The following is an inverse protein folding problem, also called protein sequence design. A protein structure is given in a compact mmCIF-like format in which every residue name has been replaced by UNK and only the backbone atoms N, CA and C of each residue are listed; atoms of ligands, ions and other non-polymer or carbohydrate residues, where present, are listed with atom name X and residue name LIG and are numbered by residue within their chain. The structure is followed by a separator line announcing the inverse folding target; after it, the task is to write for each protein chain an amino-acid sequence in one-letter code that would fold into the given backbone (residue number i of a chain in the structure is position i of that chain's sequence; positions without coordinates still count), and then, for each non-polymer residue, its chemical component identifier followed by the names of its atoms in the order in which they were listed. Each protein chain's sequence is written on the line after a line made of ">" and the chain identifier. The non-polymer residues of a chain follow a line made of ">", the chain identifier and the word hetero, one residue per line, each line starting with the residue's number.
data_IF_224241761940
#
_entry.id   IF_224241761940
#
_cell.length_a   1.000
_cell.length_b   1.000
_cell.length_c   1.000
_cell.angle_alpha   90.00
_cell.angle_beta   90.00
_cell.angle_gamma   90.00
#
_symmetry.space_group_name_H-M   'P 1'
#
loop_
_entity.id
_entity.type
_entity.pdbx_description
1 polymer ?
#
# COMPACT_ATOMS: atom_id res chain seq x y z
N UNK A 1 -1.63 -2.88 -23.11
CA UNK A 1 -1.93 -2.62 -21.95
C UNK A 1 -2.22 -3.60 -21.09
N UNK A 2 -1.07 -3.37 -20.08
CA UNK A 2 -1.72 -2.55 -18.72
C UNK A 2 -0.59 -1.82 -18.06
N UNK A 3 -0.96 -0.78 -18.04
CA UNK A 3 0.62 -0.02 -17.67
C UNK A 3 1.58 -0.51 -16.54
N UNK A 4 2.52 -0.38 -16.69
CA UNK A 4 3.49 -0.48 -14.93
C UNK A 4 2.74 0.32 -13.79
N UNK A 5 1.92 -0.41 -13.18
CA UNK A 5 0.92 -0.03 -12.13
C UNK A 5 2.38 -0.74 -11.24
N UNK A 6 2.61 0.48 -10.46
CA UNK A 6 3.90 0.74 -9.44
C UNK A 6 3.92 -0.47 -9.21
N UNK A 7 4.64 -1.72 -8.59
CA UNK A 7 4.31 -3.08 -8.24
C UNK A 7 4.05 -3.28 -6.75
N UNK A 8 3.05 -1.85 -6.08
CA UNK A 8 2.41 -2.14 -5.05
C UNK A 8 1.08 -1.51 -4.85
N UNK A 9 0.22 -2.46 -3.66
CA UNK A 9 -1.13 -1.92 -4.17
C UNK A 9 -1.09 -0.98 -2.87
N UNK A 10 -1.81 -0.02 -2.49
CA UNK A 10 -2.20 0.58 -1.01
C UNK A 10 -2.77 0.11 0.26
N UNK A 11 -2.23 0.03 1.17
CA UNK A 11 -3.20 -0.84 2.21
C UNK A 11 -3.21 0.48 3.17
N UNK A 12 -4.20 -0.30 4.31
CA UNK A 12 -4.63 0.81 5.40
C UNK A 12 -4.35 -0.14 6.96
N UNK A 13 -4.15 0.50 7.38
CA UNK A 13 -4.03 -0.34 8.82
C UNK A 13 -4.97 0.00 9.83
N UNK A 14 -5.31 -0.82 10.67
CA UNK A 14 -6.64 -0.86 11.15
C UNK A 14 -6.72 0.78 12.57
N UNK A 15 -5.88 0.72 13.15
CA UNK A 15 -5.70 1.74 13.87
C UNK A 15 -5.93 3.38 13.52
N UNK A 16 -4.83 3.80 12.57
CA UNK A 16 -4.95 4.87 11.94
C UNK A 16 -5.60 5.02 10.65
N UNK A 17 -5.81 3.87 10.18
CA UNK A 17 -6.15 3.85 8.75
C UNK A 17 -5.15 4.74 7.92
N UNK A 18 -4.02 4.77 7.97
CA UNK A 18 -2.91 5.28 7.13
C UNK A 18 -2.15 4.66 6.08
N UNK A 19 -1.91 5.14 5.38
CA UNK A 19 -1.53 4.93 3.80
C UNK A 19 -0.34 3.61 3.53
N UNK A 20 -0.44 2.55 3.51
CA UNK A 20 0.92 1.93 3.54
C UNK A 20 1.21 1.45 2.13
N UNK A 21 2.23 0.99 1.32
CA UNK A 21 2.34 0.14 0.15
C UNK A 21 2.89 -0.98 0.50
N UNK A 22 1.70 -2.14 0.25
CA UNK A 22 1.21 -3.67 -0.10
C UNK A 22 2.24 -4.06 -1.39
N UNK A 23 3.52 -5.51 -1.76
CA UNK A 23 3.52 -5.71 -2.09
C UNK A 23 2.69 -6.48 -2.87
N UNK A 24 2.08 -6.24 -4.30
CA UNK A 24 0.81 -6.93 -5.06
C UNK A 24 1.09 -7.95 -5.08
N UNK A 25 1.77 -9.19 -5.19
CA UNK A 25 1.95 -10.46 -4.46
C UNK A 25 1.52 -11.05 -3.62
N UNK A 26 1.71 -9.92 -2.41
CA UNK A 26 1.05 -10.49 -1.40
C UNK A 26 -0.61 -9.65 -1.05
N UNK A 27 -1.09 -8.70 -1.90
CA UNK A 27 -2.40 -7.94 -1.88
C UNK A 27 -3.07 -8.82 -2.71
N UNK A 28 -2.90 -9.75 -3.44
CA UNK A 28 -3.46 -10.68 -4.17
C UNK A 28 -4.12 -11.83 -3.34
N UNK A 29 -3.15 -12.07 -2.47
CA UNK A 29 -4.09 -13.41 -1.40
C UNK A 29 -4.55 -12.95 -0.64
N UNK A 30 -4.99 -13.68 0.31
CA UNK A 30 -6.37 -13.52 1.74
C UNK A 30 -5.21 -13.00 3.18
N UNK A 31 -5.91 -12.01 3.31
CA UNK A 31 -5.73 -11.54 4.65
C UNK A 31 -4.80 -12.64 5.47
N UNK A 32 -3.80 -12.23 6.53
CA UNK A 32 -3.46 -11.40 6.72
C UNK A 32 -2.76 -10.70 5.53
N UNK A 33 -2.59 -9.30 5.24
CA UNK A 33 -1.71 -8.50 4.88
C UNK A 33 -0.72 -7.70 5.74
N UNK A 34 0.39 -7.79 4.98
CA UNK A 34 1.94 -7.22 5.73
C UNK A 34 2.45 -5.71 4.88
N UNK A 35 2.52 -4.50 5.05
CA UNK A 35 3.01 -3.55 3.87
C UNK A 35 4.17 -3.56 3.79
N UNK A 36 5.21 -3.01 2.89
CA UNK A 36 6.74 -2.92 2.84
C UNK A 36 7.35 -2.50 4.17
N UNK A 37 6.68 -1.74 5.19
CA UNK A 37 7.23 -1.55 6.81
C UNK A 37 7.17 -2.28 7.02
N UNK A 38 6.59 -3.59 7.29
CA UNK A 38 6.26 -4.48 7.87
C UNK A 38 4.86 -4.20 8.99
N UNK A 39 3.98 -3.08 8.67
CA UNK A 39 2.87 -2.69 9.45
C UNK A 39 1.88 -3.99 8.72
N UNK A 40 1.38 -4.44 9.85
CA UNK A 40 0.14 -5.31 9.29
C UNK A 40 -1.14 -4.53 8.70
N UNK A 41 -1.50 -4.90 7.67
CA UNK A 41 -2.64 -3.99 6.83
C UNK A 41 -3.61 -5.17 6.87
N UNK A 42 -5.42 -3.86 7.08
CA UNK A 42 -6.09 -4.66 7.38
C UNK A 42 -7.34 -4.88 5.67
N UNK A 43 -6.54 -4.08 4.73
CA UNK A 43 -7.82 -3.44 4.00
C UNK A 43 -6.79 -3.13 2.81
N UNK A 44 -6.74 -4.01 1.50
CA UNK A 44 -5.65 -3.06 0.67
C UNK A 44 -6.61 -2.89 -0.75
N UNK A 45 -6.36 -1.34 -0.98
CA UNK A 45 -7.53 -0.94 -1.90
C UNK A 45 -6.85 0.27 -2.91
N UNK A 46 -6.68 -0.43 -3.88
CA UNK A 46 -6.08 0.30 -5.32
C UNK A 46 -4.44 0.43 -5.47
N UNK A 47 -3.98 1.03 -6.29
CA UNK A 47 -2.38 1.31 -6.64
C UNK A 47 -2.06 2.13 -5.61
N UNK A 48 -0.83 1.95 -4.78
CA UNK A 48 0.17 2.53 -4.16
C UNK A 48 0.23 4.23 -4.89
N UNK A 49 0.96 4.38 -6.06
CA UNK A 49 0.82 5.19 -6.98
C UNK A 49 -0.35 6.67 -6.98
N UNK A 50 -1.64 5.61 -6.70
CA UNK A 50 -2.79 6.19 -6.67
C UNK A 50 -3.25 7.16 -5.82
N UNK A 51 -4.41 7.65 -5.36
CA UNK A 51 -5.06 8.46 -4.76
C UNK A 51 -5.03 8.01 -3.58
N UNK A 52 -5.19 6.56 -2.97
CA UNK A 52 -5.13 5.94 -2.12
C UNK A 52 -4.09 5.45 -1.34
N UNK A 53 -2.75 5.68 -2.28
CA UNK A 53 -1.80 5.11 -1.52
C UNK A 53 -0.81 6.57 -1.59
N UNK A 54 0.08 6.69 -2.74
CA UNK A 54 0.99 8.21 -2.49
C UNK A 54 0.22 9.80 -2.46
N UNK A 55 -1.09 9.79 -2.99
CA UNK A 55 -1.93 10.87 -3.24
C UNK A 55 -2.84 10.67 -1.48
N UNK A 56 -3.14 9.48 -0.88
CA UNK A 56 -3.54 10.05 0.53
C UNK A 56 -2.84 11.16 1.38
N UNK A 57 -4.00 11.78 1.92
CA UNK A 57 -3.59 12.83 3.50
C UNK A 57 -2.87 12.14 4.07
N UNK A 58 -2.93 10.86 4.02
CA UNK A 58 -2.03 10.12 5.55
C UNK A 58 -1.27 9.43 5.09
N UNK A 59 -0.43 9.33 4.62
CA UNK A 59 0.83 8.00 3.92
C UNK A 59 2.10 7.91 5.22
N UNK A 60 1.97 6.79 4.93
CA UNK A 60 2.84 5.79 5.94
C UNK A 60 4.38 6.49 5.20
N UNK A 61 5.42 7.30 6.00
CA UNK A 61 6.52 8.23 5.89
C UNK A 61 7.86 6.97 5.46
N UNK A 62 7.93 5.71 6.04
CA UNK A 62 8.96 4.63 5.46
C UNK A 62 8.33 3.82 4.11
N UNK A 63 7.25 3.84 4.06
CA UNK A 63 6.82 3.40 2.38
C UNK A 63 7.00 3.76 1.49
N UNK A 64 6.60 5.86 2.16
CA UNK A 64 7.10 6.57 0.91
C UNK A 64 8.49 6.46 0.78
N UNK A 65 9.47 6.11 1.29
CA UNK A 65 10.80 6.10 1.24
C UNK A 65 10.82 5.06 0.53
N UNK A 66 10.91 3.87 1.17
CA UNK A 66 11.11 2.33 0.83
C UNK A 66 10.29 1.90 -0.65
N UNK A 67 9.38 3.08 -1.02
CA UNK A 67 8.61 2.44 -2.19
C UNK A 67 8.25 3.83 -3.13
N UNK A 68 9.17 4.25 -4.29
CA UNK A 68 8.60 5.69 -4.48
C UNK A 68 7.20 4.84 -5.73
N UNK A 69 6.87 6.17 -5.83
CA UNK A 69 5.93 5.74 -7.43
C UNK A 69 6.58 5.44 -8.92
#
# INVERSE_FOLDING_TARGET
>A
MTGAGSGHAAGRDQESSRAHAVPREVADGPPPWVAACGTPVAVVQGAWGGRRGLGSGDVCPDCRRLVPA
#
